data_IF_400022162888
#
_entry.id   IF_400022162888
#
_cell.length_a   1.000
_cell.length_b   1.000
_cell.length_c   1.000
_cell.angle_alpha   90.00
_cell.angle_beta   90.00
_cell.angle_gamma   90.00
#
_symmetry.space_group_name_H-M   'P 1'
#
loop_
_entity.id
_entity.type
_entity.pdbx_description
1 polymer ?
#
# COMPACT_ATOMS: atom_id res chain seq x y z
N UNK A 1 22.84 -6.45 -3.15
CA UNK A 1 22.09 -5.49 -1.61
C UNK A 1 20.51 -6.12 -1.59
N UNK A 2 20.68 -5.88 -0.41
CA UNK A 2 19.32 -6.47 0.09
C UNK A 2 18.25 -5.56 0.27
N UNK A 3 17.03 -6.31 -0.46
CA UNK A 3 15.33 -5.22 -0.18
C UNK A 3 14.75 -5.56 1.27
N UNK A 4 13.98 -5.03 2.10
CA UNK A 4 12.97 -4.89 2.41
C UNK A 4 11.68 -5.26 2.29
N UNK A 5 11.05 -6.00 2.64
CA UNK A 5 9.32 -6.52 2.12
C UNK A 5 8.65 -5.74 3.68
N UNK A 6 8.13 -4.52 3.13
CA UNK A 6 7.24 -4.38 3.99
C UNK A 6 5.68 -4.82 4.07
N UNK A 7 4.84 -5.98 4.61
CA UNK A 7 4.13 -6.43 4.64
C UNK A 7 2.70 -5.91 5.05
N UNK A 8 1.86 -5.42 4.74
CA UNK A 8 0.44 -5.26 5.71
C UNK A 8 -0.72 -6.53 5.64
N UNK A 9 -0.77 -7.03 6.20
CA UNK A 9 -1.89 -8.52 6.56
C UNK A 9 -2.43 -8.43 7.25
N UNK A 10 -3.73 -8.82 7.15
CA UNK A 10 -5.25 -8.74 7.69
C UNK A 10 -5.94 -9.82 7.94
N UNK A 11 -6.00 -10.82 6.31
CA UNK A 11 -6.71 -12.08 6.09
C UNK A 11 -6.08 -12.64 5.07
N UNK A 12 -6.68 -13.93 4.50
CA UNK A 12 -5.62 -14.56 3.73
C UNK A 12 -4.37 -15.19 4.03
N UNK A 13 -4.29 -16.44 5.74
CA UNK A 13 -2.97 -16.42 5.95
C UNK A 13 -2.20 -17.51 5.38
N UNK A 14 -2.48 -18.54 4.40
CA UNK A 14 -2.61 -19.13 3.41
C UNK A 14 -1.61 -18.86 2.49
N UNK A 15 -2.04 -17.49 1.78
CA UNK A 15 -1.79 -16.91 0.49
C UNK A 15 -0.23 -16.20 1.15
N UNK A 16 -0.47 -15.73 2.01
CA UNK A 16 0.74 -15.18 3.10
C UNK A 16 1.70 -15.53 3.15
N UNK A 17 1.53 -17.13 3.98
CA UNK A 17 2.87 -17.83 3.91
C UNK A 17 3.59 -18.16 2.47
N UNK A 18 2.21 -18.31 1.13
CA UNK A 18 3.00 -18.66 -0.05
C UNK A 18 4.09 -17.35 -0.96
N UNK A 19 3.46 -16.05 -0.14
CA UNK A 19 3.77 -14.82 -0.35
C UNK A 19 4.96 -14.87 0.29
N UNK A 20 5.41 -15.45 1.53
CA UNK A 20 6.41 -14.99 2.52
C UNK A 20 7.46 -16.11 1.86
N UNK A 21 7.23 -17.35 1.81
CA UNK A 21 7.85 -18.37 0.59
C UNK A 21 8.65 -17.88 -0.33
N UNK A 22 7.78 -17.48 -0.99
CA UNK A 22 8.56 -16.72 -2.39
C UNK A 22 9.49 -15.29 -2.70
N UNK A 23 9.63 -14.72 -0.70
CA UNK A 23 10.49 -13.41 -1.06
C UNK A 23 11.32 -13.78 -0.43
N UNK A 24 11.54 -15.47 0.38
CA UNK A 24 12.13 -16.54 1.37
C UNK A 24 13.52 -16.38 0.54
N UNK A 25 14.66 -15.47 0.64
CA UNK A 25 15.77 -15.18 0.27
C UNK A 25 17.25 -14.47 0.86
N UNK A 26 18.09 -14.83 0.90
CA UNK A 26 18.99 -14.46 2.03
C UNK A 26 19.49 -12.92 1.76
N UNK A 27 18.72 -12.37 0.38
CA UNK A 27 19.02 -10.85 0.09
C UNK A 27 18.03 -10.10 0.56
N UNK A 28 16.90 -10.83 1.31
CA UNK A 28 15.77 -10.24 2.23
C UNK A 28 15.68 -9.85 3.01
N UNK A 29 14.77 -9.08 3.49
CA UNK A 29 14.47 -8.87 5.13
C UNK A 29 12.65 -8.74 4.73
N UNK A 30 12.02 -9.25 6.03
CA UNK A 30 10.47 -9.27 5.78
C UNK A 30 10.09 -8.77 7.36
N UNK A 31 9.41 -7.54 6.80
CA UNK A 31 8.55 -6.95 7.87
C UNK A 31 7.12 -7.10 7.87
N UNK A 32 6.26 -7.27 8.94
CA UNK A 32 4.77 -7.72 8.85
C UNK A 32 4.15 -7.04 9.82
N UNK A 33 3.38 -5.90 9.37
CA UNK A 33 2.37 -5.47 10.11
C UNK A 33 0.89 -6.21 10.11
N UNK A 34 0.87 -7.32 10.77
CA UNK A 34 -0.67 -7.60 11.57
C UNK A 34 -1.96 -6.80 11.96
N UNK A 35 -2.70 -6.52 10.99
CA UNK A 35 -3.99 -6.14 11.65
C UNK A 35 -3.97 -6.47 13.16
N UNK A 36 -4.58 -5.81 14.01
CA UNK A 36 -4.83 -5.64 15.55
C UNK A 36 -6.02 -6.74 15.54
N UNK A 37 -6.76 -6.18 15.09
CA UNK A 37 -8.41 -7.43 14.81
C UNK A 37 -8.00 -9.08 14.45
N UNK A 38 -6.72 -9.13 13.80
CA UNK A 38 -6.25 -10.90 14.06
C UNK A 38 -6.23 -11.20 15.46
N UNK A 39 -7.24 -11.90 16.13
CA UNK A 39 -6.58 -12.61 17.28
C UNK A 39 -5.66 -13.67 17.55
N UNK A 40 -5.56 -14.03 16.43
CA UNK A 40 -4.93 -15.61 16.17
C UNK A 40 -3.88 -15.09 15.16
N UNK A 41 -2.45 -14.96 15.33
CA UNK A 41 -1.62 -14.88 14.28
C UNK A 41 -1.07 -15.99 13.79
N UNK A 42 -0.89 -16.12 12.43
CA UNK A 42 -0.43 -17.31 11.39
C UNK A 42 1.38 -17.74 11.61
N UNK A 43 1.31 -18.60 11.75
CA UNK A 43 2.92 -19.39 12.04
C UNK A 43 3.94 -19.50 10.62
N UNK A 44 4.08 -17.88 10.90
CA UNK A 44 4.58 -17.51 9.50
C UNK A 44 6.61 -17.84 9.68
N UNK A 45 7.31 -18.61 8.91
CA UNK A 45 8.68 -18.77 9.03
C UNK A 45 9.54 -18.56 7.91
N UNK A 46 10.37 -18.10 7.95
CA UNK A 46 11.37 -18.32 6.95
C UNK A 46 12.27 -19.65 7.01
N UNK A 47 13.65 -19.12 5.57
CA UNK A 47 14.88 -20.49 6.17
C UNK A 47 15.62 -19.51 5.75
N UNK A 48 15.83 -18.27 4.86
CA UNK A 48 16.96 -17.25 4.45
C UNK A 48 16.63 -15.75 4.68
N UNK A 49 15.86 -15.20 4.76
CA UNK A 49 15.69 -13.94 5.15
C UNK A 49 15.45 -13.81 6.31
N UNK A 50 15.47 -12.96 6.82
CA UNK A 50 15.46 -12.14 8.19
C UNK A 50 13.79 -11.71 8.16
N UNK A 51 12.96 -12.56 9.27
CA UNK A 51 11.78 -12.34 9.32
C UNK A 51 11.24 -11.34 11.30
N UNK A 52 10.62 -10.22 10.65
CA UNK A 52 10.14 -9.36 11.57
C UNK A 52 8.98 -8.98 11.80
N UNK A 53 8.31 -9.51 12.60
CA UNK A 53 6.62 -9.85 12.87
C UNK A 53 6.34 -8.53 14.42
N UNK A 54 6.01 -7.10 13.67
CA UNK A 54 5.77 -5.87 14.43
C UNK A 54 4.93 -6.23 15.85
N UNK A 55 5.62 -5.77 16.70
CA UNK A 55 4.47 -6.10 18.17
C UNK A 55 3.51 -4.81 18.45
N UNK A 56 3.59 -3.94 17.81
CA UNK A 56 2.66 -2.64 17.79
C UNK A 56 2.18 -2.53 16.98
N UNK A 57 0.53 -3.25 16.78
CA UNK A 57 -0.25 -3.48 15.66
C UNK A 57 -1.40 -2.40 16.06
N UNK A 58 -1.59 -1.60 14.94
CA UNK A 58 -3.04 -0.86 14.74
C UNK A 58 -4.10 -1.87 14.25
N UNK A 59 -5.38 -1.16 14.60
CA UNK A 59 -7.02 -1.19 13.77
C UNK A 59 -6.95 -0.51 12.76
N UNK A 60 -6.54 -1.19 11.91
CA UNK A 60 -6.55 -0.51 10.41
C UNK A 60 -7.92 -0.50 10.00
N UNK A 61 -8.63 0.18 9.99
CA UNK A 61 -9.86 0.54 9.05
C UNK A 61 -9.43 1.46 7.71
N UNK A 62 -10.60 0.64 7.17
CA UNK A 62 -10.59 1.26 5.26
C UNK A 62 -10.44 2.23 4.83
N UNK A 63 -9.44 3.08 4.14
CA UNK A 63 -9.66 4.53 3.68
C UNK A 63 -9.50 5.69 4.62
N UNK A 64 -8.99 5.17 6.45
CA UNK A 64 -8.55 6.01 7.62
C UNK A 64 -7.41 6.38 7.63
N UNK A 65 -7.10 6.89 8.01
CA UNK A 65 -5.55 7.52 8.64
C UNK A 65 -4.72 6.33 8.97
N UNK A 66 -5.64 5.74 9.69
CA UNK A 66 -4.91 3.97 10.35
C UNK A 66 -4.03 3.08 9.63
N UNK A 67 -4.40 3.67 7.75
CA UNK A 67 -3.65 2.99 7.09
C UNK A 67 -2.43 3.33 7.13
N UNK A 68 -1.95 4.78 7.13
CA UNK A 68 -0.81 5.47 7.55
C UNK A 68 -0.27 5.11 8.47
N UNK A 69 -1.00 5.01 9.47
CA UNK A 69 -0.22 4.82 11.13
C UNK A 69 0.60 3.24 10.91
N UNK A 70 0.02 2.14 10.07
CA UNK A 70 0.67 0.79 10.07
C UNK A 70 1.42 0.74 9.10
N UNK A 71 1.59 1.73 7.84
CA UNK A 71 3.45 1.87 7.02
C UNK A 71 3.77 2.71 7.69
N UNK A 72 3.52 3.67 8.46
CA UNK A 72 4.48 4.40 9.20
C UNK A 72 5.17 3.55 10.55
N UNK A 73 4.89 2.62 10.99
CA UNK A 73 5.31 1.48 11.95
C UNK A 73 6.21 0.57 10.99
N UNK A 74 5.66 0.58 9.88
CA UNK A 74 6.31 -0.37 9.12
C UNK A 74 8.12 0.58 8.63
N UNK A 75 8.23 1.66 8.33
CA UNK A 75 8.77 2.62 7.93
C UNK A 75 10.06 2.90 9.30
N UNK A 76 9.45 2.83 10.52
CA UNK A 76 10.11 3.14 11.73
C UNK A 76 11.06 1.84 12.15
N UNK A 77 9.87 0.50 11.78
CA UNK A 77 10.65 -0.48 12.42
C UNK A 77 12.03 -1.28 10.86
N UNK A 78 11.73 -0.35 10.07
CA UNK A 78 13.00 -0.78 9.10
C UNK A 78 14.05 -0.24 8.64
N UNK A 79 13.32 0.96 9.99
CA UNK A 79 15.22 2.22 9.65
C UNK A 79 15.78 1.91 11.24
N UNK A 80 14.92 1.54 12.67
CA UNK A 80 15.31 1.34 13.69
C UNK A 80 16.13 0.05 13.28
N UNK A 81 16.27 -0.97 12.20
CA UNK A 81 16.54 -2.51 12.00
C UNK A 81 18.30 -1.87 12.16
N UNK A 82 18.44 -0.59 11.71
CA UNK A 82 19.84 -0.31 11.33
C UNK A 82 20.53 -1.15 10.03
N UNK A 83 19.87 -1.67 9.33
CA UNK A 83 19.97 -2.34 8.21
C UNK A 83 19.83 -1.86 7.05
N UNK A 84 20.68 -2.03 6.11
CA UNK A 84 20.27 -1.16 4.50
C UNK A 84 20.48 -1.72 3.55
N UNK A 85 19.03 -1.27 3.33
CA UNK A 85 18.49 -1.52 1.90
C UNK A 85 18.47 -1.13 0.72
N UNK A 86 18.45 -1.35 -0.31
CA UNK A 86 18.52 -0.52 -1.46
C UNK A 86 17.14 -0.04 -1.92
N UNK A 87 16.34 -1.23 -1.35
CA UNK A 87 14.47 -0.28 -1.63
C UNK A 87 13.69 -1.48 -0.77
N UNK A 88 12.43 -0.76 -0.76
CA UNK A 88 11.90 -0.78 0.62
C UNK A 88 10.72 -1.48 -0.44
N UNK A 89 9.95 -2.06 -0.33
CA UNK A 89 8.50 -2.71 -1.14
C UNK A 89 7.74 -2.62 0.01
N UNK A 90 6.64 -1.54 -0.09
CA UNK A 90 5.13 -2.00 0.83
C UNK A 90 4.38 -2.53 -0.37
N UNK A 91 4.15 -3.88 0.41
CA UNK A 91 2.63 -4.65 -0.39
C UNK A 91 1.88 -5.13 0.67
N UNK A 92 0.85 -5.65 -0.37
CA UNK A 92 -0.04 -6.29 1.40
C UNK A 92 0.21 -7.63 1.19
N UNK A 93 -0.57 -8.59 2.05
CA UNK A 93 -0.25 -9.88 2.22
C UNK A 93 -1.23 -11.02 1.45
N UNK A 94 -2.26 -10.04 0.02
CA UNK A 94 -2.40 -11.15 -0.76
C UNK A 94 -2.20 -10.20 -2.24
N UNK A 95 -0.62 -9.73 -2.34
CA UNK A 95 -0.12 -9.77 -3.27
C UNK A 95 1.00 -10.83 -3.75
N UNK A 96 1.52 -10.99 -4.81
CA UNK A 96 2.64 -12.18 -4.85
C UNK A 96 3.55 -11.70 -5.97
N UNK A 97 4.31 -11.93 -6.09
CA UNK A 97 5.38 -11.38 -6.78
C UNK A 97 5.19 -12.45 -8.21
N UNK A 98 5.50 -11.84 -9.37
CA UNK A 98 5.25 -12.36 -10.61
C UNK A 98 6.73 -12.74 -11.32
N UNK A 99 7.91 -12.44 -10.76
CA UNK A 99 9.27 -12.85 -11.49
C UNK A 99 9.83 -13.83 -9.87
N UNK A 100 10.75 -14.18 -10.18
CA UNK A 100 11.68 -14.70 -9.37
C UNK A 100 12.68 -14.00 -8.73
N UNK A 101 13.07 -13.77 -7.77
CA UNK A 101 14.11 -13.05 -7.13
C UNK A 101 15.60 -12.48 -7.54
N UNK A 102 15.95 -13.20 -8.68
CA UNK A 102 17.30 -13.01 -9.24
C UNK A 102 16.69 -11.89 -10.26
N UNK A 103 15.53 -11.84 -10.92
CA UNK A 103 14.73 -10.96 -11.83
C UNK A 103 14.87 -9.72 -10.99
N UNK A 104 13.85 -9.73 -9.91
CA UNK A 104 13.92 -8.46 -9.23
C UNK A 104 15.06 -7.88 -8.43
N UNK A 105 15.75 -8.18 -8.12
CA UNK A 105 16.54 -8.14 -7.38
C UNK A 105 18.11 -7.28 -8.48
N UNK A 106 17.91 -7.95 -9.82
CA UNK A 106 18.82 -7.27 -11.39
C UNK A 106 17.73 -6.30 -11.82
N UNK A 107 16.54 -6.04 -11.65
CA UNK A 107 15.81 -5.30 -12.59
C UNK A 107 15.94 -3.82 -11.06
N UNK A 108 16.06 -4.20 -9.95
CA UNK A 108 15.86 -3.08 -9.27
C UNK A 108 17.63 -2.50 -8.90
N UNK A 109 18.90 -3.39 -9.34
CA UNK A 109 20.04 -3.10 -9.04
C UNK A 109 20.40 -2.10 -10.58
N UNK A 110 19.54 -2.34 -11.72
CA UNK A 110 19.46 -1.88 -12.89
C UNK A 110 18.97 -0.25 -12.68
N UNK A 111 17.87 -0.12 -11.76
CA UNK A 111 17.04 1.26 -11.53
C UNK A 111 17.56 1.85 -10.24
N UNK A 112 18.42 1.59 -9.91
CA UNK A 112 19.15 2.10 -8.62
C UNK A 112 19.04 3.58 -8.36
N UNK A 113 18.22 4.01 -7.22
CA UNK A 113 18.29 5.50 -7.20
C UNK A 113 16.85 5.84 -7.64
N UNK A 114 15.84 4.93 -8.23
CA UNK A 114 14.60 5.48 -8.77
C UNK A 114 13.85 4.94 -7.62
N UNK A 115 12.31 6.32 -8.07
CA UNK A 115 11.17 5.64 -6.78
C UNK A 115 10.60 5.26 -7.73
N UNK A 116 10.00 4.03 -7.12
CA UNK A 116 8.73 3.79 -7.88
C UNK A 116 7.19 3.97 -6.77
N UNK A 117 6.72 5.00 -7.44
CA UNK A 117 5.70 5.25 -7.26
C UNK A 117 4.66 5.69 -8.26
N UNK A 118 3.58 5.05 -8.07
CA UNK A 118 2.59 5.23 -9.39
C UNK A 118 1.75 6.16 -9.37
N UNK A 119 1.89 7.27 -9.88
CA UNK A 119 0.89 8.64 -9.95
C UNK A 119 -0.36 8.30 -10.81
N UNK A 120 -1.45 8.86 -10.41
CA UNK A 120 -2.82 8.86 -11.49
C UNK A 120 -3.08 10.18 -11.97
N UNK A 121 -3.02 9.92 -13.69
CA UNK A 121 -2.94 10.82 -14.35
C UNK A 121 -4.29 11.81 -14.60
N UNK A 122 -5.24 11.37 -13.60
CA UNK A 122 -6.51 12.25 -13.66
C UNK A 122 -6.89 13.12 -12.98
N UNK A 123 -7.54 14.37 -13.05
CA UNK A 123 -7.80 15.04 -11.86
C UNK A 123 -8.54 14.76 -10.69
N UNK A 124 -8.32 15.36 -9.61
CA UNK A 124 -8.89 14.99 -8.43
C UNK A 124 -10.73 15.24 -8.99
N UNK A 125 -11.31 14.21 -8.82
CA UNK A 125 -13.09 14.61 -8.77
C UNK A 125 -13.67 15.01 -7.68
N UNK A 126 -14.81 15.55 -8.00
CA UNK A 126 -15.76 16.33 -6.61
C UNK A 126 -15.74 14.86 -5.45
N UNK A 127 -15.71 13.99 -5.67
CA UNK A 127 -15.54 13.05 -4.29
C UNK A 127 -14.01 13.11 -3.75
N UNK A 128 -13.11 13.03 -4.07
CA UNK A 128 -11.71 13.10 -3.82
C UNK A 128 -11.72 14.34 -3.20
N UNK A 129 -12.17 15.74 -3.67
CA UNK A 129 -12.54 16.74 -3.44
C UNK A 129 -12.90 17.02 -1.64
N UNK A 130 -14.40 16.13 -1.85
CA UNK A 130 -15.05 16.14 -0.62
C UNK A 130 -13.90 15.16 0.77
N UNK A 131 -13.31 14.00 0.52
CA UNK A 131 -13.08 13.37 0.90
C UNK A 131 -11.39 14.24 1.48
N UNK A 132 -10.61 14.89 0.92
CA UNK A 132 -9.46 15.82 1.67
C UNK A 132 -9.70 17.08 1.87
N UNK A 133 -10.99 17.50 1.40
CA UNK A 133 -11.15 19.34 1.78
C UNK A 133 -12.08 19.41 3.14
N UNK A 134 -12.62 18.33 3.55
CA UNK A 134 -13.43 18.77 4.88
C UNK A 134 -13.10 17.60 5.63
N UNK A 135 -13.77 17.91 6.81
CA UNK A 135 -13.16 17.38 7.94
C UNK A 135 -14.23 15.98 8.22
N UNK A 136 -14.35 15.02 8.60
CA UNK A 136 -15.05 13.88 8.30
C UNK A 136 -14.78 13.57 9.85
N UNK A 137 -15.90 13.29 10.73
CA UNK A 137 -16.42 12.74 12.22
C UNK A 137 -16.28 11.09 11.50
N UNK A 138 -15.81 10.37 12.55
CA UNK A 138 -16.41 8.98 13.34
C UNK A 138 -15.51 8.15 11.70
N UNK A 139 -14.40 8.71 11.40
CA UNK A 139 -13.49 7.64 10.39
C UNK A 139 -13.44 6.29 10.33
N UNK A 140 -12.93 6.06 11.84
CA UNK A 140 -12.86 4.92 12.71
C UNK A 140 -14.06 3.86 12.72
N UNK A 141 -15.28 4.61 12.34
CA UNK A 141 -16.66 3.94 13.42
C UNK A 141 -17.56 3.66 12.24
N UNK A 142 -17.76 4.29 11.96
CA UNK A 142 -18.66 4.95 10.55
C UNK A 142 -19.39 3.63 9.93
N UNK A 143 -18.61 2.29 9.93
CA UNK A 143 -19.00 1.09 8.87
C UNK A 143 -19.09 0.08 9.65
N UNK A 144 -20.39 -0.73 9.38
CA UNK A 144 -20.58 -2.10 10.26
C UNK A 144 -22.55 -1.44 9.76
N UNK A 145 -22.92 -2.70 10.74
CA UNK A 145 -24.46 -2.55 10.52
C UNK A 145 -25.12 -2.45 11.87
N UNK A 146 -26.53 -2.21 11.75
CA UNK A 146 -27.22 -1.33 12.56
C UNK A 146 -27.42 -0.16 13.21
N UNK A 147 -28.01 0.63 13.70
CA UNK A 147 -28.76 1.81 14.27
C UNK A 147 -27.40 2.67 14.42
N UNK A 148 -26.82 2.52 15.37
CA UNK A 148 -25.82 3.09 15.72
C UNK A 148 -24.87 4.01 14.36
N UNK A 149 -24.29 3.00 13.64
CA UNK A 149 -23.78 3.08 12.55
C UNK A 149 -24.44 3.78 11.24
N UNK A 150 -25.88 3.48 10.98
CA UNK A 150 -26.52 4.80 10.19
C UNK A 150 -26.49 5.34 10.48
N UNK A 151 -27.02 6.01 12.29
CA UNK A 151 -26.81 7.26 13.10
C UNK A 151 -25.25 8.16 12.57
N UNK A 152 -24.29 7.38 12.49
CA UNK A 152 -23.28 7.90 12.56
C UNK A 152 -22.52 8.09 11.13
N UNK A 153 -23.37 7.23 9.98
CA UNK A 153 -23.69 8.06 8.81
C UNK A 153 -23.80 9.35 8.69
N UNK A 154 -25.42 9.48 9.20
CA UNK A 154 -26.21 10.50 8.84
C UNK A 154 -25.11 11.60 9.55
N UNK A 155 -24.80 11.58 10.75
CA UNK A 155 -24.25 13.01 11.38
C UNK A 155 -23.19 12.71 10.87
N UNK A 156 -22.07 12.86 10.02
CA UNK A 156 -21.32 12.38 9.19
C UNK A 156 -21.44 13.28 7.56
N UNK A 157 -22.46 13.04 7.14
CA UNK A 157 -23.34 13.31 6.25
C UNK A 157 -23.58 14.91 6.14
N UNK A 158 -24.05 15.33 7.51
CA UNK A 158 -24.90 16.20 7.66
C UNK A 158 -23.97 17.27 7.95
N UNK A 159 -22.13 16.86 8.66
CA UNK A 159 -21.62 17.50 8.98
C UNK A 159 -20.86 18.23 7.92
N UNK A 160 -20.33 17.15 6.94
CA UNK A 160 -19.74 17.67 5.70
C UNK A 160 -20.67 18.95 5.33
N UNK A 161 -21.97 18.19 4.50
CA UNK A 161 -22.73 18.91 4.53
C UNK A 161 -22.81 20.80 4.52
N UNK A 162 -22.42 20.87 6.24
CA UNK A 162 -22.67 22.23 7.06
C UNK A 162 -21.27 22.65 6.42
N UNK A 163 -20.40 22.31 6.50
CA UNK A 163 -19.04 22.55 6.07
C UNK A 163 -19.22 23.25 4.72
N UNK A 164 -19.91 22.38 3.74
CA UNK A 164 -20.06 23.44 2.45
C UNK A 164 -20.86 23.94 2.37
N UNK A 165 -22.38 24.63 2.79
CA UNK A 165 -22.92 25.28 2.69
C UNK A 165 -22.29 26.72 3.66
N UNK A 166 -21.17 26.30 4.98
CA UNK A 166 -20.80 27.42 5.06
C UNK A 166 -19.35 27.93 4.74
N UNK A 167 -18.75 27.11 3.42
CA UNK A 167 -17.46 27.43 2.71
C UNK A 167 -17.18 26.91 3.54
N UNK A 168 -16.89 26.09 4.83
CA UNK A 168 -15.46 25.76 5.54
C UNK A 168 -14.69 24.74 4.81
N UNK A 169 -13.58 25.33 4.59
CA UNK A 169 -12.60 24.16 3.76
C UNK A 169 -11.26 24.00 4.51
N UNK A 170 -10.57 22.66 4.76
CA UNK A 170 -9.24 22.45 5.11
C UNK A 170 -8.42 22.22 3.90
N UNK A 171 -7.50 22.38 4.53
CA UNK A 171 -6.03 21.86 3.41
C UNK A 171 -5.97 22.66 1.92
N UNK A 172 -6.69 23.67 2.00
CA UNK A 172 -6.54 24.90 0.91
C UNK A 172 -5.58 25.01 0.30
N UNK A 173 -4.29 25.17 0.97
CA UNK A 173 -3.29 25.17 0.39
C UNK A 173 -2.25 23.76 -0.15
N UNK A 174 -3.01 22.80 0.06
CA UNK A 174 -2.60 21.44 -0.35
C UNK A 174 -2.42 20.85 -1.55
N UNK A 175 -1.74 20.61 -2.36
CA UNK A 175 -2.13 20.48 -4.10
C UNK A 175 -2.00 18.85 -3.77
N UNK A 176 -3.20 17.81 -3.70
CA UNK A 176 -3.32 16.93 -3.21
C UNK A 176 -2.96 15.90 -4.93
N UNK A 177 -2.17 14.81 -4.56
CA UNK A 177 -1.87 14.44 -5.76
C UNK A 177 -2.32 12.73 -5.22
N UNK A 178 -3.01 12.00 -6.36
CA UNK A 178 -3.30 10.78 -6.16
C UNK A 178 -2.05 9.56 -6.80
N UNK A 179 -2.43 8.44 -6.15
CA UNK A 179 -1.04 7.45 -6.75
C UNK A 179 -1.80 6.19 -5.83
N UNK A 180 -1.08 4.90 -6.39
CA UNK A 180 -0.99 3.82 -5.70
C UNK A 180 -0.70 3.79 -4.37
N UNK A 181 -1.51 3.20 -3.29
CA UNK A 181 -0.62 2.99 -1.99
C UNK A 181 0.77 2.17 -2.20
N UNK A 182 0.81 1.22 -3.11
CA UNK A 182 1.92 0.13 -2.95
C UNK A 182 3.14 0.83 -3.64
N UNK A 183 3.82 0.68 -3.23
CA UNK A 183 5.50 1.74 -3.57
C UNK A 183 6.54 0.49 -3.72
N UNK A 184 7.72 0.83 -4.06
CA UNK A 184 9.09 0.18 -4.24
C UNK A 184 10.06 1.39 -3.90
N UNK A 185 10.63 1.94 -2.86
CA UNK A 185 11.16 3.27 -2.75
C UNK A 185 12.68 3.09 -1.66
N UNK A 186 13.26 3.99 -2.03
CA UNK A 186 14.87 4.32 -1.78
C UNK A 186 14.90 4.22 0.05
N UNK A 187 16.05 4.10 0.42
CA UNK A 187 16.23 5.34 1.92
C UNK A 187 16.26 5.99 2.36
N UNK A 188 16.37 7.31 1.38
CA UNK A 188 16.50 7.98 1.63
C UNK A 188 14.56 8.67 1.66
N UNK A 189 13.95 8.46 0.75
CA UNK A 189 12.43 8.72 0.50
C UNK A 189 11.93 8.32 1.81
N UNK A 190 12.56 6.89 2.56
CA UNK A 190 11.59 7.11 3.54
C UNK A 190 12.19 7.40 4.81
N UNK A 191 13.36 7.90 4.60
CA UNK A 191 13.71 9.09 6.05
C UNK A 191 12.83 10.17 5.58
N UNK A 192 12.61 10.74 4.46
CA UNK A 192 12.30 11.99 3.90
C UNK A 192 10.39 12.10 5.01
N UNK A 193 9.95 10.65 4.03
CA UNK A 193 8.47 10.60 4.71
C UNK A 193 8.57 10.33 6.27
N UNK A 194 9.41 10.14 7.02
CA UNK A 194 9.73 9.91 8.55
C UNK A 194 9.70 11.67 9.20
N UNK A 195 10.71 12.69 8.44
CA UNK A 195 10.65 13.54 9.11
C UNK A 195 9.45 14.37 8.97
N UNK A 196 8.73 13.53 7.84
CA UNK A 196 6.91 14.59 6.90
C UNK A 196 5.98 13.99 8.15
N UNK A 197 6.43 12.80 9.13
CA UNK A 197 5.17 12.48 9.50
C UNK A 197 4.15 12.88 10.01
N UNK A 198 4.90 13.80 11.10
CA UNK A 198 3.59 14.84 11.74
C UNK A 198 2.59 15.80 10.64
N UNK A 199 3.61 16.36 9.62
CA UNK A 199 2.94 16.74 8.54
C UNK A 199 1.66 16.04 8.18
N UNK A 200 1.92 14.65 7.52
CA UNK A 200 1.21 13.78 6.93
C UNK A 200 -0.10 13.50 7.61
N UNK A 201 -0.20 13.40 9.09
CA UNK A 201 -1.01 13.40 10.43
C UNK A 201 -1.80 14.58 10.54
N UNK A 202 -1.19 15.71 9.98
CA UNK A 202 -2.01 16.81 10.13
C UNK A 202 -3.32 17.05 9.18
N UNK A 203 -2.12 16.35 7.80
CA UNK A 203 -3.10 16.81 6.64
C UNK A 203 -3.98 16.13 6.72
N UNK A 204 -3.63 14.83 6.85
CA UNK A 204 -4.92 13.64 6.35
C UNK A 204 -5.54 13.16 7.58
N UNK A 205 -5.30 13.10 8.92
CA UNK A 205 -6.30 13.22 9.76
C UNK A 205 -7.57 13.65 9.60
N UNK A 206 -8.47 12.59 10.05
CA UNK A 206 -10.13 12.65 9.26
C UNK A 206 -10.53 13.62 8.04
N UNK A 207 -9.92 12.82 7.02
CA UNK A 207 -9.74 12.99 5.43
C UNK A 207 -10.05 11.16 5.18
N UNK A 208 -10.42 11.10 4.02
CA UNK A 208 -10.62 9.72 3.77
C UNK A 208 -9.70 9.37 2.04
N UNK A 209 -9.47 7.52 2.09
CA UNK A 209 -7.96 7.93 1.07
C UNK A 209 -6.93 8.20 1.26
N UNK A 210 -6.01 8.45 2.59
CA UNK A 210 -5.15 9.29 3.13
C UNK A 210 -3.89 7.89 2.54
N UNK A 211 -3.98 6.54 2.60
CA UNK A 211 -2.99 5.86 1.67
C UNK A 211 -2.42 5.86 0.54
N UNK A 212 -3.58 6.42 -0.48
CA UNK A 212 -3.95 6.71 -1.81
C UNK A 212 -3.26 8.19 -2.31
N UNK A 213 -2.95 8.92 -1.59
CA UNK A 213 -2.31 10.52 -1.73
C UNK A 213 -1.18 10.99 -0.67
N UNK A 214 -0.81 10.06 0.24
CA UNK A 214 0.09 10.94 1.29
C UNK A 214 1.43 10.42 0.09
N UNK A 215 1.81 9.46 0.31
CA UNK A 215 3.01 9.92 -1.17
C UNK A 215 3.51 10.62 -1.66
N UNK A 216 2.24 10.33 -3.11
CA UNK A 216 2.19 11.67 -3.86
C UNK A 216 2.39 12.79 -3.79
N UNK A 217 1.40 13.60 -2.62
CA UNK A 217 1.35 14.41 -2.33
C UNK A 217 2.59 15.22 -2.05
N UNK A 218 3.16 14.01 -0.25
CA UNK A 218 4.49 14.61 0.02
C UNK A 218 5.81 15.00 -0.75
N UNK A 219 5.74 14.27 -1.74
CA UNK A 219 7.13 14.24 -2.89
C UNK A 219 6.60 15.37 -4.02
N UNK A 220 5.42 15.74 -4.12
CA UNK A 220 5.08 16.68 -5.13
C UNK A 220 6.23 17.68 -4.83
N UNK A 221 6.45 18.44 -5.98
CA UNK A 221 7.63 19.89 -5.95
C UNK A 221 8.88 19.55 -4.83
N UNK A 222 9.31 18.32 -5.29
CA UNK A 222 11.07 17.51 -4.53
C UNK A 222 11.57 16.98 -5.74
N UNK A 223 12.87 16.93 -5.41
CA UNK A 223 13.73 16.04 -6.28
C UNK A 223 13.09 14.80 -6.30
N UNK A 224 12.29 14.15 -5.38
CA UNK A 224 11.86 12.66 -5.61
C UNK A 224 11.36 12.63 -6.71
N UNK A 225 10.43 13.85 -7.52
CA UNK A 225 9.74 13.79 -8.38
C UNK A 225 10.28 13.71 -9.82
N UNK A 226 12.10 13.34 -9.85
CA UNK A 226 12.22 13.40 -11.38
C UNK A 226 13.47 12.14 -11.08
N UNK A 227 13.28 11.68 -10.12
CA UNK A 227 13.70 10.20 -9.56
C UNK A 227 12.63 9.17 -10.01
N UNK A 228 11.20 9.22 -10.06
CA UNK A 228 10.31 8.42 -10.52
C UNK A 228 10.67 7.28 -11.57
N UNK A 229 10.40 6.15 -11.54
CA UNK A 229 10.55 5.13 -12.78
C UNK A 229 9.76 5.57 -13.82
N UNK A 230 8.79 6.27 -13.65
CA UNK A 230 7.40 6.15 -14.78
C UNK A 230 6.61 7.06 -13.97
N UNK A 231 6.62 8.30 -14.40
CA UNK A 231 5.46 9.46 -13.89
C UNK A 231 4.40 9.55 -14.72
N UNK A 232 4.47 8.73 -15.73
CA UNK A 232 3.21 8.95 -16.86
C UNK A 232 2.32 7.68 -16.69
N UNK A 233 2.12 6.89 -16.26
CA UNK A 233 1.88 5.51 -16.15
C UNK A 233 1.57 4.79 -14.45
N UNK A 234 0.75 4.82 -13.88
CA UNK A 234 0.29 4.68 -12.35
C UNK A 234 0.83 2.97 -11.70
N UNK A 235 0.44 2.13 -12.85
CA UNK A 235 0.95 0.59 -12.91
C UNK A 235 2.55 0.37 -13.29
N UNK A 236 3.14 1.11 -13.97
CA UNK A 236 4.29 1.02 -14.07
C UNK A 236 5.13 1.75 -13.47
N UNK A 237 4.71 3.47 -13.20
CA UNK A 237 5.36 4.13 -12.01
C UNK A 237 5.82 2.88 -10.72
N UNK A 238 4.38 1.89 -10.69
CA UNK A 238 5.19 1.53 -9.44
C UNK A 238 5.48 -0.28 -9.67
N UNK A 239 5.67 -0.55 -10.91
CA UNK A 239 5.85 -1.88 -11.12
C UNK A 239 5.01 -2.80 -10.55
N UNK A 240 3.66 -2.72 -10.49
CA UNK A 240 2.08 -3.32 -10.05
C UNK A 240 1.18 -4.00 -10.54
N UNK A 241 1.15 -4.82 -11.16
CA UNK A 241 -0.16 -5.25 -11.70
C UNK A 241 -1.57 -5.68 -11.21
N UNK A 242 -2.55 -4.24 -11.06
CA UNK A 242 -3.67 -4.10 -10.38
C UNK A 242 -4.68 -4.75 -11.03
N UNK A 243 -5.80 -6.33 -11.00
CA UNK A 243 -7.00 -5.97 -11.67
C UNK A 243 -8.19 -4.84 -11.39
N UNK A 244 -8.38 -4.63 -12.42
CA UNK A 244 -9.51 -3.44 -11.82
C UNK A 244 -11.01 -4.06 -13.37
N UNK A 245 -11.87 -4.23 -12.83
CA UNK A 245 -13.21 -4.52 -13.36
C UNK A 245 -13.39 -2.53 -14.13
N UNK A 246 -14.81 -3.02 -15.30
CA UNK A 246 -14.63 -1.40 -15.97
C UNK A 246 -15.21 -0.50 -15.08
N UNK A 247 -16.35 -0.86 -14.09
CA UNK A 247 -16.71 0.03 -13.26
C UNK A 247 -15.84 0.62 -11.99
N UNK A 248 -14.30 0.30 -12.50
CA UNK A 248 -13.31 0.74 -10.94
C UNK A 248 -13.03 0.08 -10.11
N UNK A 249 -13.74 -1.24 -9.60
CA UNK A 249 -13.65 -2.49 -8.91
C UNK A 249 -12.41 -2.98 -8.91
N UNK A 250 -11.63 -3.34 -7.60
CA UNK A 250 -10.93 -4.07 -7.43
C UNK A 250 -11.66 -5.44 -7.47
N UNK A 251 -10.82 -6.33 -8.53
CA UNK A 251 -10.80 -7.84 -8.71
C UNK A 251 -9.88 -8.51 -7.91
N UNK A 252 -10.16 -9.78 -7.33
CA UNK A 252 -9.30 -11.08 -6.82
C UNK A 252 -9.33 -11.73 -8.68
N UNK A 253 -7.77 -11.80 -8.84
CA UNK A 253 -7.48 -12.28 -10.20
C UNK A 253 -7.79 -13.87 -9.99
N UNK A 254 -8.53 -14.24 -11.38
CA UNK A 254 -8.90 -15.87 -11.75
C UNK A 254 -7.78 -16.48 -12.42
N UNK A 255 -8.32 -17.55 -12.91
CA UNK A 255 -7.17 -18.16 -13.92
C UNK A 255 -7.39 -17.66 -15.49
N UNK A 256 -8.70 -16.58 -15.65
CA UNK A 256 -8.93 -16.75 -17.03
C UNK A 256 -7.53 -15.23 -16.97
N UNK A 257 -7.13 -14.76 -16.04
CA UNK A 257 -5.81 -13.39 -15.67
C UNK A 257 -4.47 -14.45 -16.32
N UNK A 258 -4.59 -15.44 -16.34
CA UNK A 258 -3.11 -16.22 -16.01
C UNK A 258 -2.58 -15.85 -17.53
N UNK A 259 -2.97 -15.34 -18.49
CA UNK A 259 -2.47 -15.26 -19.63
C UNK A 259 -1.34 -14.16 -19.70
N UNK A 260 -2.29 -12.92 -19.27
CA UNK A 260 -1.89 -11.37 -18.52
C UNK A 260 -0.72 -11.80 -17.75
N UNK A 261 -1.13 -12.14 -16.78
CA UNK A 261 -0.24 -12.38 -15.96
C UNK A 261 1.05 -12.54 -16.13
N UNK A 262 1.52 -13.70 -17.30
CA UNK A 262 2.38 -14.51 -17.39
C UNK A 262 2.99 -13.62 -18.52
N UNK A 263 2.56 -12.56 -19.44
CA UNK A 263 2.80 -11.77 -20.17
C UNK A 263 3.14 -10.52 -19.76
N UNK A 264 3.32 -10.23 -18.56
CA UNK A 264 3.44 -8.33 -18.02
C UNK A 264 4.63 -8.52 -17.54
N UNK A 265 5.50 -7.56 -17.92
CA UNK A 265 6.64 -6.50 -17.33
C UNK A 265 6.78 -6.13 -15.89
N UNK A 266 5.46 -6.16 -15.27
CA UNK A 266 5.51 -6.24 -13.80
C UNK A 266 6.04 -7.02 -13.17
N UNK A 267 6.62 -6.42 -11.24
CA UNK A 267 6.85 -7.29 -10.92
C UNK A 267 6.00 -8.26 -10.06
N UNK A 268 5.18 -7.43 -9.50
CA UNK A 268 3.69 -8.13 -8.37
C UNK A 268 2.70 -7.48 -9.11
N UNK A 269 1.57 -8.64 -8.61
CA UNK A 269 0.26 -8.37 -8.61
C UNK A 269 -0.29 -8.81 -7.70
N UNK A 270 -1.70 -7.98 -7.68
CA UNK A 270 -2.76 -7.79 -7.06
C UNK A 270 -4.24 -8.00 -7.15
N UNK A 271 -5.31 -8.53 -6.72
CA UNK A 271 -5.27 -9.48 -5.86
C UNK A 271 -5.46 -11.26 -5.96
N UNK A 272 -4.79 -11.87 -4.89
CA UNK A 272 -4.50 -12.90 -5.01
C UNK A 272 -5.82 -13.59 -3.72
N UNK A 273 -6.68 -14.59 -3.78
CA UNK A 273 -7.19 -15.37 -2.59
C UNK A 273 -6.46 -16.58 -2.93
N UNK A 274 -6.86 -17.36 -1.49
CA UNK A 274 -6.61 -19.22 -1.60
C UNK A 274 -7.54 -19.54 -2.13
N UNK A 275 -8.56 -19.62 -2.69
CA UNK A 275 -10.10 -20.39 -2.85
C UNK A 275 -9.41 -21.54 -4.05
N UNK A 276 -8.56 -20.59 -5.11
CA UNK A 276 -8.51 -21.66 -6.29
C UNK A 276 -6.75 -22.06 -6.14
N UNK A 277 -6.36 -23.21 -5.58
CA UNK A 277 -5.13 -23.69 -5.86
C UNK A 277 -4.38 -23.93 -6.41
N UNK A 278 -4.58 -24.59 -7.74
CA UNK A 278 -3.97 -24.89 -9.20
C UNK A 278 -3.89 -23.51 -9.39
N UNK A 279 -4.53 -22.42 -9.43
CA UNK A 279 -3.99 -21.37 -10.32
C UNK A 279 -3.01 -20.46 -9.33
N UNK A 280 -2.89 -20.32 -8.14
CA UNK A 280 -2.64 -20.08 -6.92
C UNK A 280 -0.50 -20.61 -7.26
N UNK A 281 -1.02 -22.07 -7.65
CA UNK A 281 0.09 -23.22 -8.21
C UNK A 281 0.74 -22.52 -9.04
N UNK A 282 0.16 -21.99 -10.28
CA UNK A 282 0.55 -22.03 -11.61
C UNK A 282 0.98 -20.36 -11.31
N UNK A 283 0.49 -19.31 -10.54
CA UNK A 283 0.70 -18.09 -10.68
C UNK A 283 2.28 -18.08 -9.68
N UNK A 284 2.29 -19.15 -8.87
CA UNK A 284 3.72 -19.00 -7.98
C UNK A 284 5.04 -19.35 -8.54
N UNK A 285 4.56 -20.46 -10.11
CA UNK A 285 5.56 -21.15 -10.44
C UNK A 285 6.23 -20.12 -11.75
N UNK A 286 5.55 -18.95 -12.05
CA UNK A 286 5.87 -17.64 -12.43
C UNK A 286 7.40 -17.15 -11.87
N UNK A 287 7.29 -17.18 -10.67
CA UNK A 287 8.32 -16.65 -9.50
C UNK A 287 9.36 -17.63 -8.77
N UNK A 288 9.27 -19.13 -9.14
CA UNK A 288 10.24 -19.89 -8.97
C UNK A 288 11.29 -19.86 -9.78
N UNK A 289 12.70 -19.91 -9.16
CA UNK A 289 14.08 -19.72 -10.20
C UNK A 289 14.14 -20.64 -11.97
#
# INVERSE_FOLDING_TARGET
MKHAYLILAHNEPELLSLLVERLDDVRNDIYIHFDRKLSILPDIKTQHAGLYILKDRVDVRWADVSMLEAEYKLFHAVVDSGSQYSHHHLISGVDLPLKNQDYIHSFFAQHQGKEFVGLHQRPMNSHADRALHYWHPFTRSFRGSGCVFAIKRILRYLVVQTQVLLGIRRNTTIPFHKGGQWVSITRELIDYLLEQEDRAFTIFSRTFGADEYFVPTLIWDTPFMERLFDATDESRGAMRYIGWRADGQLIDFTPQDLPALQQTEYLFARKFNSRDKVFLQEILALSTP
#
